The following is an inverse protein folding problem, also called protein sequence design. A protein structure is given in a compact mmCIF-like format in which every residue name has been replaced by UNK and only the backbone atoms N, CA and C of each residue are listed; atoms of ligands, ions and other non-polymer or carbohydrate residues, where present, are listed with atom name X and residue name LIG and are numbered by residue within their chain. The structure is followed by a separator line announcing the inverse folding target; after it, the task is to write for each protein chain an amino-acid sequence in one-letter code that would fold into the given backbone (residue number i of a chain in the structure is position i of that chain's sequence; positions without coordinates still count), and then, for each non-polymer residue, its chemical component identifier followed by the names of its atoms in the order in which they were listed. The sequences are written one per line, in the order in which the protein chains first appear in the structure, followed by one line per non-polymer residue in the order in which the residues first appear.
data_IF_111855343975
#
_entry.id   IF_111855343975
#
_cell.length_a   1.000
_cell.length_b   1.000
_cell.length_c   1.000
_cell.angle_alpha   90.00
_cell.angle_beta   90.00
_cell.angle_gamma   90.00
#
_symmetry.space_group_name_H-M   'P 1'
#
loop_
_entity.id
_entity.type
_entity.pdbx_description
1 polymer ?
#
# COMPACT_ATOMS: atom_id res chain seq x y z
N UNK A 1 -2.28 0.43 -7.75
CA UNK A 1 -1.16 0.65 -7.37
C UNK A 1 -0.01 -0.18 -7.16
N UNK A 2 1.22 0.71 -7.14
CA UNK A 2 2.13 -0.25 -7.34
C UNK A 2 3.25 0.45 -5.79
N UNK A 3 4.59 -0.31 -6.11
CA UNK A 3 5.32 0.09 -4.72
C UNK A 3 7.01 0.10 -5.17
N UNK A 4 7.54 0.60 -4.36
CA UNK A 4 9.06 0.27 -4.88
C UNK A 4 9.84 -0.76 -3.10
N UNK A 5 10.87 -1.36 -4.11
CA UNK A 5 11.54 -2.51 -2.81
C UNK A 5 12.29 -1.93 -2.19
N UNK A 6 12.18 -1.94 -1.11
CA UNK A 6 13.21 -1.08 -0.08
C UNK A 6 14.43 -1.84 0.28
N UNK A 7 14.69 -2.77 -1.01
CA UNK A 7 15.92 -3.69 -0.29
C UNK A 7 16.82 -3.54 -1.96
N UNK A 8 15.96 -3.42 -3.07
CA UNK A 8 16.71 -3.31 -4.33
C UNK A 8 16.06 -2.31 -5.34
N UNK A 9 15.39 -1.43 -4.83
CA UNK A 9 15.16 -0.12 -5.18
C UNK A 9 14.40 0.02 -6.33
N UNK A 10 14.00 -1.56 -6.62
CA UNK A 10 13.10 -1.75 -8.12
C UNK A 10 12.11 -0.94 -7.67
N UNK A 11 11.90 -0.23 -8.74
CA UNK A 11 10.15 0.63 -8.71
C UNK A 11 8.58 -0.18 -9.04
N UNK A 12 7.68 0.11 -8.71
CA UNK A 12 6.37 -0.05 -9.97
C UNK A 12 5.88 -2.09 -9.65
N UNK A 13 6.55 -2.37 -8.63
CA UNK A 13 5.82 -3.78 -7.90
C UNK A 13 4.35 -3.46 -7.75
N UNK A 14 4.24 -4.48 -8.56
CA UNK A 14 2.26 -4.31 -8.03
C UNK A 14 2.28 -5.44 -6.53
N UNK A 15 1.16 -4.51 -6.03
CA UNK A 15 0.48 -5.82 -4.98
C UNK A 15 0.49 -7.88 -5.24
N UNK A 16 1.10 -8.42 -4.18
CA UNK A 16 0.77 -9.94 -4.54
C UNK A 16 -0.69 -10.28 -4.03
N UNK A 17 -0.81 -9.40 -2.75
CA UNK A 17 -1.87 -9.52 -1.91
C UNK A 17 -2.62 -8.57 -1.54
N UNK A 18 -3.88 -8.50 -1.20
CA UNK A 18 -4.97 -7.16 -0.68
C UNK A 18 -5.78 -7.85 0.45
N UNK A 19 -5.53 -7.42 1.55
CA UNK A 19 -6.41 -7.42 2.45
C UNK A 19 -6.97 -6.02 3.48
N UNK A 20 -8.74 -6.55 3.23
CA UNK A 20 -9.21 -4.88 3.68
C UNK A 20 -9.79 -5.49 4.68
N UNK A 21 -9.54 -4.37 6.44
CA UNK A 21 -9.99 -4.66 7.74
C UNK A 21 -10.60 -3.01 8.35
N UNK A 22 -11.82 -3.14 8.41
CA UNK A 22 -12.36 -1.87 8.25
C UNK A 22 -12.15 -0.60 7.25
N UNK A 23 -11.17 0.18 8.04
CA UNK A 23 -10.81 1.32 7.72
C UNK A 23 -9.65 1.25 7.19
N UNK A 24 -8.84 0.49 7.48
CA UNK A 24 -7.27 0.18 6.96
C UNK A 24 -7.43 -0.97 5.63
N UNK A 25 -6.15 -0.63 4.35
CA UNK A 25 -6.24 -1.52 3.30
C UNK A 25 -4.66 -2.08 3.64
N UNK A 26 -4.40 -3.46 3.35
CA UNK A 26 -3.15 -3.94 4.15
C UNK A 26 -2.91 -4.73 2.82
N UNK A 27 -1.99 -4.04 1.59
CA UNK A 27 -1.05 -4.29 0.35
C UNK A 27 0.18 -5.38 0.76
N UNK A 28 0.02 -6.53 0.60
CA UNK A 28 1.23 -7.20 0.20
C UNK A 28 2.32 -7.09 -0.75
N UNK A 29 3.40 -6.88 -0.73
CA UNK A 29 4.18 -7.22 -1.78
C UNK A 29 5.74 -7.92 -1.74
N UNK A 30 5.91 -8.25 -3.22
CA UNK A 30 7.16 -9.89 -3.16
C UNK A 30 7.73 -8.98 -4.59
N UNK A 31 9.02 -8.76 -3.99
CA UNK A 31 10.16 -8.27 -5.23
C UNK A 31 10.11 -9.34 -6.49
N UNK A 32 10.18 -9.03 -7.38
CA UNK A 32 10.42 -10.38 -8.56
C UNK A 32 11.62 -10.40 -9.08
N UNK A 33 12.92 -9.53 -8.19
CA UNK A 33 13.51 -9.29 -8.73
C UNK A 33 14.93 -9.99 -7.57
N UNK A 34 14.60 -9.00 -6.66
CA UNK A 34 15.73 -10.08 -5.19
C UNK A 34 14.66 -11.29 -3.77
N UNK A 35 13.46 -11.01 -4.01
CA UNK A 35 12.74 -12.14 -3.32
C UNK A 35 12.14 -11.42 -2.43
N UNK A 36 12.35 -9.80 -2.14
CA UNK A 36 12.38 -9.55 -0.68
C UNK A 36 10.63 -9.08 -0.47
N UNK A 37 9.94 -9.61 0.79
CA UNK A 37 8.71 -9.57 1.10
C UNK A 37 8.42 -8.00 1.87
N UNK A 38 7.42 -7.58 1.29
CA UNK A 38 7.05 -6.44 2.75
C UNK A 38 5.45 -6.13 2.49
N UNK A 39 4.89 -5.28 3.65
CA UNK A 39 3.64 -4.84 3.62
C UNK A 39 3.63 -3.79 3.63
N UNK A 40 2.69 -2.92 2.95
CA UNK A 40 1.76 -1.67 3.76
C UNK A 40 0.65 -1.70 4.43
N UNK A 41 0.34 -0.75 4.99
CA UNK A 41 -0.68 -0.63 5.66
C UNK A 41 -1.04 1.00 5.07
N UNK A 42 -2.49 1.15 4.69
CA UNK A 42 -2.66 1.92 4.63
C UNK A 42 -4.07 2.60 5.01
N UNK A 43 -4.32 3.56 6.05
CA UNK A 43 -5.62 4.09 6.45
C UNK A 43 -6.38 5.12 5.81
N UNK A 44 -7.69 4.16 4.85
CA UNK A 44 -8.22 5.08 3.87
C UNK A 44 -9.09 6.10 4.36
N UNK A 45 -9.41 6.33 5.77
CA UNK A 45 -9.75 7.61 6.42
C UNK A 45 -8.99 9.03 6.00
N UNK A 46 -7.59 8.46 5.99
CA UNK A 46 -6.75 9.39 5.80
C UNK A 46 -6.71 10.02 3.98
N UNK A 47 -7.51 9.34 2.84
CA UNK A 47 -7.36 8.81 1.64
C UNK A 47 -8.32 9.95 0.82
N UNK A 48 -9.86 9.60 2.07
CA UNK A 48 -11.07 10.19 1.52
C UNK A 48 -10.62 12.14 1.95
N UNK A 49 -10.33 12.39 1.45
CA UNK A 49 -10.88 14.29 1.48
C UNK A 49 -11.90 14.36 2.32
N UNK A 50 -11.93 13.99 3.50
CA UNK A 50 -12.83 15.17 4.43
C UNK A 50 -13.23 16.25 3.62
N UNK A 51 -14.05 16.22 3.19
CA UNK A 51 -15.11 17.69 2.84
C UNK A 51 -15.52 18.31 3.98
N UNK A 52 -14.69 18.98 5.27
CA UNK A 52 -14.91 19.68 5.94
C UNK A 52 -15.76 20.12 5.41
N UNK A 53 -17.44 19.99 5.44
CA UNK A 53 -18.30 21.20 4.82
C UNK A 53 -18.53 22.00 6.87
N UNK A 54 -17.43 23.32 6.57
CA UNK A 54 -18.40 23.95 7.95
C UNK A 54 -19.08 25.26 7.40
N UNK A 55 -19.54 25.13 8.79
CA UNK A 55 -20.62 25.72 9.03
C UNK A 55 -21.78 25.49 8.94
#
# INVERSE_FOLDING_TARGET
MTDSCPACVRRGIPPAATRRRGDTVVHGYRCPVCGHQWATARHLPAYIPTRRSAA
#
